data_IF_491652215973
#
_entry.id   IF_491652215973
#
_cell.length_a   1.000
_cell.length_b   1.000
_cell.length_c   1.000
_cell.angle_alpha   90.00
_cell.angle_beta   90.00
_cell.angle_gamma   90.00
#
_symmetry.space_group_name_H-M   'P 1'
#
loop_
_entity.id
_entity.type
_entity.pdbx_description
1 polymer ?
#
# COMPACT_ATOMS: atom_id res chain seq x y z
N UNK A 1 -31.72 -28.19 5.86
CA UNK A 1 -30.92 -26.58 5.68
C UNK A 1 -29.90 -26.69 4.81
N UNK A 2 -30.10 -26.38 3.58
CA UNK A 2 -28.98 -26.12 2.65
C UNK A 2 -28.22 -24.62 2.23
N UNK A 3 -26.94 -24.34 3.12
CA UNK A 3 -26.22 -23.39 3.36
C UNK A 3 -25.69 -23.82 1.68
N UNK A 4 -25.85 -22.47 1.15
CA UNK A 4 -24.97 -22.57 -0.52
C UNK A 4 -23.75 -22.64 -0.67
N UNK A 5 -22.67 -23.24 -1.73
CA UNK A 5 -21.47 -23.86 -1.42
C UNK A 5 -20.65 -22.06 -1.07
N UNK A 6 -20.01 -22.01 -0.15
CA UNK A 6 -19.49 -20.59 -0.29
C UNK A 6 -18.54 -20.66 -1.51
N UNK A 7 -18.94 -19.79 -2.66
CA UNK A 7 -18.10 -19.17 -3.44
C UNK A 7 -16.72 -19.40 -3.32
N UNK A 8 -16.49 -20.32 -4.46
CA UNK A 8 -14.79 -20.42 -4.37
C UNK A 8 -14.35 -19.18 -4.82
N UNK A 9 -13.42 -18.24 -3.87
CA UNK A 9 -13.04 -16.94 -4.16
C UNK A 9 -11.50 -17.09 -5.29
N UNK A 10 -12.79 -16.95 -6.46
CA UNK A 10 -11.36 -16.80 -7.85
C UNK A 10 -10.41 -16.02 -7.56
N UNK A 11 -9.36 -16.99 -7.60
CA UNK A 11 -8.02 -17.28 -7.66
C UNK A 11 -7.61 -16.40 -8.26
N UNK A 12 -7.28 -14.92 -7.87
CA UNK A 12 -6.72 -14.33 -7.93
C UNK A 12 -4.72 -14.17 -8.36
N UNK A 13 -4.79 -13.93 -9.80
CA UNK A 13 -3.24 -14.68 -9.74
C UNK A 13 -2.34 -14.10 -8.75
N UNK A 14 -1.87 -15.46 -8.43
CA UNK A 14 -0.69 -15.14 -7.50
C UNK A 14 0.72 -14.26 -7.88
N UNK A 15 1.13 -13.50 -7.16
CA UNK A 15 1.84 -12.46 -7.69
C UNK A 15 1.56 -11.47 -8.09
N UNK A 16 0.71 -10.64 -8.06
CA UNK A 16 0.60 -8.85 -8.28
C UNK A 16 1.61 -8.64 -7.00
N UNK A 17 2.92 -8.11 -7.73
CA UNK A 17 3.68 -7.91 -6.37
C UNK A 17 3.36 -6.42 -6.35
N UNK A 18 3.08 -5.45 -4.89
CA UNK A 18 3.34 -4.64 -4.47
C UNK A 18 4.27 -3.44 -5.05
N UNK A 19 4.11 -2.52 -5.52
CA UNK A 19 4.72 -1.40 -6.25
C UNK A 19 4.12 -0.06 -5.25
N UNK A 20 5.06 0.60 -4.18
CA UNK A 20 4.71 1.23 -3.24
C UNK A 20 6.19 2.29 -3.92
N UNK A 21 5.76 3.54 -4.69
CA UNK A 21 6.55 4.91 -5.24
C UNK A 21 6.00 6.06 -4.58
N UNK A 22 7.03 6.92 -4.61
CA UNK A 22 7.23 8.47 -3.95
C UNK A 22 6.30 9.31 -4.94
N UNK A 23 6.79 10.11 -5.38
CA UNK A 23 6.46 11.18 -6.70
C UNK A 23 7.25 10.98 -7.67
N UNK A 24 8.40 11.20 -7.10
CA UNK A 24 9.49 11.53 -8.26
C UNK A 24 9.73 9.79 -8.42
N UNK A 25 9.75 8.63 -8.04
CA UNK A 25 9.64 7.41 -8.49
C UNK A 25 8.61 7.46 -9.75
N UNK A 26 7.66 7.54 -8.97
CA UNK A 26 6.17 7.36 -10.03
C UNK A 26 6.39 8.32 -11.31
N UNK A 27 7.01 9.73 -11.39
CA UNK A 27 7.53 10.47 -12.81
C UNK A 27 8.43 9.72 -13.23
N UNK A 28 9.79 9.38 -12.75
CA UNK A 28 10.18 8.40 -13.35
C UNK A 28 10.00 6.94 -14.46
N UNK A 29 8.74 6.60 -13.59
CA UNK A 29 8.71 5.02 -13.97
C UNK A 29 7.55 5.51 -15.40
N UNK A 30 6.71 6.41 -14.58
CA UNK A 30 5.53 6.55 -15.37
C UNK A 30 5.20 8.16 -15.96
N UNK A 31 4.32 8.48 -17.25
CA UNK A 31 4.22 9.21 -18.04
C UNK A 31 2.56 9.55 -17.90
N UNK A 32 2.02 9.21 -16.72
CA UNK A 32 0.46 9.51 -16.68
C UNK A 32 0.10 10.96 -16.13
N UNK A 33 -0.91 11.63 -16.75
CA UNK A 33 -1.19 12.61 -16.27
C UNK A 33 -2.80 12.63 -15.72
N UNK A 34 -3.59 13.55 -14.61
CA UNK A 34 -4.74 13.82 -13.93
C UNK A 34 -4.27 13.76 -13.04
N UNK A 35 -5.09 13.93 -12.00
CA UNK A 35 -4.72 13.29 -10.62
C UNK A 35 -4.28 12.02 -9.92
N UNK A 36 -4.15 11.97 -8.58
CA UNK A 36 -3.35 11.18 -8.11
C UNK A 36 -4.20 9.67 -8.34
N UNK A 37 -5.51 9.66 -8.10
CA UNK A 37 -6.47 8.42 -7.99
C UNK A 37 -6.22 8.24 -9.73
N UNK A 38 -6.32 8.80 -10.97
CA UNK A 38 -6.47 8.49 -12.17
C UNK A 38 -4.91 8.36 -12.83
N UNK A 39 -4.17 8.80 -12.11
CA UNK A 39 -2.94 8.57 -12.22
C UNK A 39 -2.39 6.99 -11.83
N UNK A 40 -2.78 6.57 -10.77
CA UNK A 40 -2.11 5.84 -9.93
C UNK A 40 -3.32 4.53 -10.16
N UNK A 41 -4.31 4.36 -11.06
CA UNK A 41 -5.31 3.48 -11.56
C UNK A 41 -4.29 3.15 -12.42
N UNK A 42 -4.14 4.13 -13.78
CA UNK A 42 -3.39 3.91 -14.79
C UNK A 42 -2.30 3.09 -15.05
N UNK A 43 -1.14 3.46 -13.57
CA UNK A 43 0.02 2.58 -13.47
C UNK A 43 -0.52 1.11 -13.18
N UNK A 44 -1.12 1.22 -12.40
CA UNK A 44 -1.26 -0.44 -12.04
C UNK A 44 -2.24 -1.14 -13.46
N UNK A 45 -2.59 -0.41 -13.89
CA UNK A 45 -3.03 -1.15 -14.84
C UNK A 45 -2.29 -1.75 -15.94
N UNK A 46 -1.32 -0.64 -16.37
CA UNK A 46 -0.14 -1.03 -17.26
C UNK A 46 1.01 -1.87 -16.93
N UNK A 47 1.01 -1.49 -15.43
CA UNK A 47 2.00 -2.30 -15.07
C UNK A 47 1.65 -4.08 -14.35
N UNK A 48 0.26 -4.17 -14.19
CA UNK A 48 -0.11 -5.50 -13.88
C UNK A 48 -0.29 -5.81 -12.12
N UNK A 49 0.09 -4.66 -11.79
CA UNK A 49 0.46 -5.16 -10.25
C UNK A 49 -0.09 -3.54 -8.96
N UNK A 50 -0.25 -3.96 -8.24
CA UNK A 50 -0.67 -2.89 -7.06
C UNK A 50 -0.05 -1.66 -7.10
N UNK A 51 -0.18 -0.61 -7.02
CA UNK A 51 1.00 0.54 -6.91
C UNK A 51 0.22 1.45 -5.84
N UNK A 52 0.69 1.83 -4.92
CA UNK A 52 0.97 2.47 -3.99
C UNK A 52 1.75 4.29 -4.60
N UNK A 53 0.78 4.98 -4.29
CA UNK A 53 1.51 6.03 -4.98
C UNK A 53 1.18 6.57 -3.23
N UNK A 54 2.67 7.19 -2.75
CA UNK A 54 2.55 8.26 -1.58
C UNK A 54 2.52 9.50 -1.46
N UNK A 55 1.65 10.45 -0.89
CA UNK A 55 1.29 11.64 -1.08
C UNK A 55 0.67 12.56 0.27
N UNK A 56 0.28 13.18 -0.03
CA UNK A 56 -0.63 14.04 1.12
C UNK A 56 -2.11 12.85 1.35
N UNK A 57 -2.89 12.26 0.88
CA UNK A 57 -3.53 11.52 0.73
C UNK A 57 -2.79 10.16 -0.48
N UNK A 58 -2.51 8.98 0.39
CA UNK A 58 -2.00 7.84 -0.19
C UNK A 58 -2.97 7.36 -1.06
N UNK A 59 -2.69 7.19 -2.31
CA UNK A 59 -3.54 6.29 -3.18
C UNK A 59 -3.18 4.85 -3.76
N UNK A 60 -3.87 3.99 -3.40
CA UNK A 60 -3.44 2.69 -3.73
C UNK A 60 -4.18 1.85 -4.61
N UNK A 61 -3.63 1.64 -5.66
CA UNK A 61 -4.82 0.83 -7.02
C UNK A 61 -4.27 -0.20 -7.01
N UNK A 62 -5.36 -1.27 -7.75
CA UNK A 62 -5.25 -2.65 -8.01
C UNK A 62 -5.17 -2.84 -9.54
N UNK A 63 -4.60 -4.01 -10.30
CA UNK A 63 -4.86 -3.53 -12.20
C UNK A 63 -6.11 -3.51 -12.81
N UNK A 64 -7.24 -4.40 -11.70
CA UNK A 64 -8.45 -4.25 -11.83
C UNK A 64 -9.30 -3.31 -11.67
N UNK A 65 -8.69 -2.12 -11.54
CA UNK A 65 -9.64 -0.74 -11.18
C UNK A 65 -10.00 -0.71 -9.86
N UNK A 66 -9.65 -1.50 -8.53
CA UNK A 66 -10.11 -1.23 -7.81
C UNK A 66 -9.12 -0.09 -6.89
N UNK A 67 -9.43 0.78 -6.01
CA UNK A 67 -8.25 1.79 -5.37
C UNK A 67 -9.04 2.06 -4.29
N UNK A 68 -7.81 2.58 -3.24
CA UNK A 68 -8.20 2.63 -1.95
C UNK A 68 -7.10 4.40 -1.79
N UNK A 69 -8.33 5.15 -1.02
CA UNK A 69 -7.33 6.48 -0.60
C UNK A 69 -7.22 6.34 1.13
N UNK A 70 -5.70 6.63 1.20
CA UNK A 70 -5.60 6.21 2.70
C UNK A 70 -4.98 7.74 3.25
N UNK A 71 -5.83 8.56 4.30
CA UNK A 71 -5.54 9.86 4.47
C UNK A 71 -5.16 9.54 5.80
N UNK A 72 -4.71 8.78 6.32
CA UNK A 72 -3.73 8.60 7.70
C UNK A 72 -2.17 9.06 7.78
N UNK A 73 -2.04 8.98 6.60
CA UNK A 73 0.04 9.12 6.25
C UNK A 73 0.18 10.28 6.31
N UNK A 74 0.53 11.09 6.96
CA UNK A 74 1.34 12.22 7.12
C UNK A 74 2.60 12.28 5.87
N UNK A 75 2.74 12.65 4.94
CA UNK A 75 3.90 13.12 4.00
C UNK A 75 5.09 12.99 4.43
N UNK A 76 5.92 12.44 3.58
CA UNK A 76 7.42 12.11 3.63
C UNK A 76 8.30 12.26 4.75
N UNK A 77 8.73 11.05 5.83
CA UNK A 77 9.87 11.51 6.60
C UNK A 77 10.74 10.30 6.12
N UNK A 78 12.09 10.88 6.26
CA UNK A 78 12.88 10.16 5.21
C UNK A 78 13.08 8.72 6.20
N UNK A 79 12.68 7.30 4.68
CA UNK A 79 13.12 6.38 5.46
C UNK A 79 11.93 5.62 6.05
N UNK A 80 10.77 6.49 5.81
CA UNK A 80 9.58 5.67 6.22
C UNK A 80 9.16 4.93 4.86
N UNK A 81 9.53 5.14 4.11
CA UNK A 81 9.23 3.93 2.43
C UNK A 81 9.67 2.76 2.36
N UNK A 82 10.96 2.59 3.29
CA UNK A 82 11.40 1.19 3.48
C UNK A 82 10.51 0.69 4.46
N UNK A 83 10.02 1.24 5.23
CA UNK A 83 8.98 0.47 6.55
C UNK A 83 8.19 0.10 6.17
N UNK A 84 7.42 0.98 5.24
CA UNK A 84 6.16 0.87 4.69
C UNK A 84 6.35 -0.32 3.79
N UNK A 85 7.03 -0.44 3.00
CA UNK A 85 7.63 -1.58 1.84
C UNK A 85 7.84 -3.05 2.44
N UNK A 86 8.62 -3.11 3.80
CA UNK A 86 8.76 -4.15 4.75
C UNK A 86 7.17 -4.47 5.47
N UNK A 87 6.74 -3.62 5.71
CA UNK A 87 5.32 -4.29 6.50
C UNK A 87 4.64 -5.01 5.49
N UNK A 88 4.40 -4.19 4.48
CA UNK A 88 3.32 -4.95 3.24
C UNK A 88 4.11 -6.07 2.90
N UNK A 89 5.20 -6.43 2.55
CA UNK A 89 5.77 -7.42 2.27
C UNK A 89 5.79 -8.70 3.43
N UNK A 90 5.84 -8.25 4.49
CA UNK A 90 5.65 -8.97 5.63
C UNK A 90 3.90 -9.48 5.43
N UNK A 91 3.04 -8.77 5.63
CA UNK A 91 1.69 -9.02 5.29
C UNK A 91 1.04 -10.13 3.85
N UNK A 92 2.08 -9.53 3.02
CA UNK A 92 2.17 -10.73 1.74
C UNK A 92 2.86 -11.93 1.94
N UNK A 93 4.10 -12.13 2.87
CA UNK A 93 4.21 -13.03 2.93
C UNK A 93 3.46 -14.08 3.66
N UNK A 94 2.54 -13.37 4.70
CA UNK A 94 1.71 -14.30 5.48
C UNK A 94 0.53 -14.82 4.56
N UNK A 95 0.04 -14.31 3.31
CA UNK A 95 -1.00 -14.92 2.55
C UNK A 95 -2.10 -13.76 2.13
N UNK A 96 -1.63 -12.26 2.68
CA UNK A 96 -2.86 -11.60 2.63
C UNK A 96 -2.52 -11.13 1.04
N UNK A 97 -3.84 -10.73 0.68
CA UNK A 97 -3.83 -10.26 -0.88
C UNK A 97 -3.00 -8.56 -0.98
N UNK A 98 -2.61 -8.55 -1.98
CA UNK A 98 -1.88 -6.94 -2.46
C UNK A 98 -2.18 -5.94 -1.96
N UNK A 99 -3.69 -5.85 -2.60
CA UNK A 99 -4.51 -5.04 -2.15
C UNK A 99 -4.45 -4.24 -0.15
N UNK A 100 -5.11 -5.31 0.23
CA UNK A 100 -4.60 -5.04 1.44
C UNK A 100 -3.71 -5.51 1.94
N UNK A 101 -3.18 -5.99 1.76
CA UNK A 101 -1.49 -5.46 2.41
C UNK A 101 -1.29 -4.43 1.99
N UNK A 102 -1.19 -3.91 1.03
CA UNK A 102 -0.76 -2.28 0.75
C UNK A 102 -1.58 -1.34 1.81
N UNK A 103 -2.68 -1.54 1.93
CA UNK A 103 -4.01 -0.42 2.44
C UNK A 103 -3.32 -0.66 4.12
N UNK A 104 -3.21 -2.05 4.89
CA UNK A 104 -3.07 -1.98 6.06
C UNK A 104 -1.12 -2.05 6.24
N UNK A 105 -0.65 -2.00 4.98
CA UNK A 105 0.48 -1.65 5.63
C UNK A 105 0.57 -0.08 5.76
N UNK A 106 -0.19 0.67 4.87
CA UNK A 106 0.16 1.96 4.94
C UNK A 106 -0.76 2.78 5.99
N UNK A 107 -2.01 1.27 6.04
CA UNK A 107 -2.97 2.50 7.52
C UNK A 107 -1.54 2.46 9.01
N UNK A 108 -0.97 1.12 9.13
CA UNK A 108 -0.24 1.10 9.98
C UNK A 108 1.09 1.96 10.52
N UNK A 109 1.49 2.33 9.36
CA UNK A 109 2.52 3.16 8.56
C UNK A 109 2.00 4.56 9.71
N UNK A 110 0.86 5.17 9.18
CA UNK A 110 0.12 6.41 9.75
C UNK A 110 -0.06 5.99 10.78
N UNK A 111 -0.92 5.02 11.68
CA UNK A 111 -1.07 4.71 12.92
C UNK A 111 0.41 5.13 13.43
N UNK A 112 1.12 4.75 13.36
CA UNK A 112 2.72 4.20 14.21
C UNK A 112 3.49 6.07 14.25
N UNK A 113 2.93 6.70 13.16
CA UNK A 113 3.61 8.08 12.76
C UNK A 113 2.97 9.08 13.83
N UNK A 114 1.20 9.09 14.04
CA UNK A 114 0.55 9.50 14.54
C UNK A 114 0.95 9.46 16.55
N UNK A 115 0.87 8.23 16.83
CA UNK A 115 1.40 7.31 17.99
C UNK A 115 2.95 8.21 18.82
N UNK A 116 3.68 8.09 17.61
CA UNK A 116 5.25 8.27 18.10
C UNK A 116 5.62 9.65 17.36
N UNK A 117 4.79 10.33 17.47
CA UNK A 117 5.09 11.93 16.99
C UNK A 117 6.30 12.20 16.32
N UNK A 118 6.73 13.32 16.60
CA UNK A 118 8.13 14.05 15.32
C UNK A 118 9.43 13.19 16.19
N UNK A 119 10.07 12.95 15.14
CA UNK A 119 11.24 12.43 15.66
C UNK A 119 11.64 10.79 15.54
N UNK A 120 10.23 9.62 15.26
CA UNK A 120 10.15 8.35 15.08
C UNK A 120 10.26 8.45 13.58
N UNK A 121 11.48 7.54 13.64
CA UNK A 121 12.41 6.87 12.67
C UNK A 121 12.34 5.26 12.10
N UNK A 122 13.22 4.81 10.88
CA UNK A 122 12.92 3.33 10.39
C UNK A 122 13.58 2.54 11.40
N UNK A 123 14.20 2.90 12.19
CA UNK A 123 15.04 2.30 13.66
C UNK A 123 14.32 1.49 14.57
N UNK A 124 13.27 2.87 15.22
CA UNK A 124 12.17 2.50 16.06
C UNK A 124 10.78 1.37 15.59
N UNK A 125 10.82 0.81 14.46
CA UNK A 125 10.12 -0.28 14.44
C UNK A 125 10.07 -1.57 15.26
N UNK A 126 11.21 -2.37 15.37
CA UNK A 126 11.27 -3.06 16.02
C UNK A 126 10.51 -2.74 17.73
N UNK A 127 11.06 -1.94 18.06
CA UNK A 127 9.78 -1.98 19.22
C UNK A 127 8.56 -1.42 19.26
N UNK A 128 7.74 -1.25 18.31
CA UNK A 128 6.72 -0.77 18.04
C UNK A 128 5.86 -2.09 17.29
N UNK A 129 6.34 -2.85 16.76
CA UNK A 129 5.23 -3.82 15.77
C UNK A 129 4.71 -5.15 16.97
N UNK A 130 5.03 -5.25 18.47
CA UNK A 130 4.53 -5.75 19.12
C UNK A 130 3.43 -5.54 19.86
N UNK A 131 3.43 -4.08 19.57
CA UNK A 131 1.84 -3.26 20.79
C UNK A 131 0.79 -2.89 20.07
N UNK A 132 1.06 -3.01 18.36
CA UNK A 132 0.33 -2.55 17.50
C UNK A 132 -0.96 -3.85 17.37
#
# INVERSE_FOLDING_TARGET
SDLPPIATQDRAPRCAGVLPLDEDEFRQKFAFSGDSLTRTRAAAQSCSRVVVLEGGDTVIAAPDGQAIINSNTPSNRAGASVVSRSIIHGLQAQGMPALSAAAAGMWLHGAAIAEFGPGFSAQDWPAVLPVL
#
